data_IF_267983970521
#
_entry.id   IF_267983970521
#
_cell.length_a   1.000
_cell.length_b   1.000
_cell.length_c   1.000
_cell.angle_alpha   90.00
_cell.angle_beta   90.00
_cell.angle_gamma   90.00
#
_symmetry.space_group_name_H-M   'P 1'
#
loop_
_entity.id
_entity.type
_entity.pdbx_description
1 polymer ?
#
# COMPACT_ATOMS: atom_id res chain seq x y z
N UNK A 1 -20.77 -15.22 53.37
CA UNK A 1 -21.91 -15.91 52.51
C UNK A 1 -20.96 -15.41 51.26
N UNK A 2 -20.21 -15.63 50.14
CA UNK A 2 -19.12 -14.91 49.16
C UNK A 2 -20.11 -15.15 48.27
N UNK A 3 -20.15 -13.84 47.53
CA UNK A 3 -20.71 -13.17 46.53
C UNK A 3 -20.13 -13.98 44.94
N UNK A 4 -20.86 -14.42 44.25
CA UNK A 4 -20.37 -15.33 43.15
C UNK A 4 -20.18 -14.75 41.87
N UNK A 5 -18.82 -14.49 41.24
CA UNK A 5 -18.14 -13.61 40.83
C UNK A 5 -18.86 -14.87 39.34
N UNK A 6 -19.08 -13.72 38.14
CA UNK A 6 -19.96 -14.15 37.04
C UNK A 6 -18.75 -14.79 35.27
N UNK A 7 -18.73 -15.44 35.32
CA UNK A 7 -17.70 -16.29 34.63
C UNK A 7 -17.70 -15.19 32.93
N UNK A 8 -16.37 -14.69 33.02
CA UNK A 8 -16.26 -13.97 31.68
C UNK A 8 -16.02 -15.04 30.40
N UNK A 9 -16.72 -14.71 29.53
CA UNK A 9 -17.72 -15.19 28.47
C UNK A 9 -16.23 -14.64 27.16
N UNK A 10 -15.55 -15.40 27.08
CA UNK A 10 -14.31 -15.20 25.90
C UNK A 10 -15.24 -15.24 25.12
N UNK A 11 -15.57 -13.49 24.38
CA UNK A 11 -16.06 -13.31 23.38
C UNK A 11 -15.09 -12.62 22.25
N UNK A 12 -14.93 -13.17 20.92
CA UNK A 12 -13.99 -12.27 19.81
C UNK A 12 -12.62 -12.64 20.05
N UNK A 13 -12.22 -13.53 19.05
CA UNK A 13 -10.84 -13.42 18.54
C UNK A 13 -11.04 -12.74 17.41
N UNK A 14 -10.54 -11.95 17.29
CA UNK A 14 -9.69 -10.50 16.12
C UNK A 14 -9.34 -11.65 14.81
N UNK A 15 -9.83 -12.03 14.02
CA UNK A 15 -9.49 -12.46 13.23
C UNK A 15 -8.36 -11.47 12.40
N UNK A 16 -7.40 -11.94 12.72
CA UNK A 16 -6.17 -11.46 12.35
C UNK A 16 -6.45 -11.09 10.53
N UNK A 17 -6.97 -9.22 10.32
CA UNK A 17 -6.69 -9.59 8.87
C UNK A 17 -5.43 -10.02 8.04
N UNK A 18 -5.53 -10.90 7.41
CA UNK A 18 -3.82 -11.29 6.89
C UNK A 18 -4.07 -10.01 5.85
N UNK A 19 -3.47 -9.40 5.99
CA UNK A 19 -3.15 -8.44 5.03
C UNK A 19 -2.17 -8.78 3.75
N UNK A 20 -3.11 -9.11 2.46
CA UNK A 20 -2.47 -9.61 1.43
C UNK A 20 -0.89 -8.70 1.01
N UNK A 21 0.12 -9.12 0.39
CA UNK A 21 1.25 -8.35 0.21
C UNK A 21 0.43 -7.44 -1.03
N UNK A 22 0.86 -6.57 -1.65
CA UNK A 22 0.03 -5.87 -2.86
C UNK A 22 1.12 -4.75 -2.93
N UNK A 23 1.25 -4.69 -4.34
CA UNK A 23 1.99 -3.57 -4.92
C UNK A 23 1.19 -2.37 -5.55
N UNK A 24 1.64 -1.22 -5.41
CA UNK A 24 0.41 -0.10 -5.78
C UNK A 24 1.41 1.05 -6.37
N UNK A 25 0.95 1.47 -8.02
CA UNK A 25 1.92 2.31 -8.47
C UNK A 25 1.04 3.84 -8.64
N UNK A 26 1.33 4.82 -8.11
CA UNK A 26 0.14 5.68 -8.47
C UNK A 26 0.99 7.37 -9.45
N UNK A 27 0.82 7.63 -10.46
CA UNK A 27 0.80 8.69 -11.20
C UNK A 27 0.89 10.05 -10.36
N UNK A 28 1.72 10.61 -9.96
CA UNK A 28 1.74 12.01 -9.17
C UNK A 28 2.11 12.61 -9.73
N UNK A 29 1.23 14.16 -9.92
CA UNK A 29 1.65 15.27 -10.35
C UNK A 29 2.11 16.56 -9.45
N UNK A 30 2.87 17.58 -9.66
CA UNK A 30 2.81 18.58 -8.74
C UNK A 30 3.90 19.27 -9.49
N UNK A 31 3.34 20.94 -9.86
CA UNK A 31 3.81 22.14 -9.98
C UNK A 31 4.49 21.58 -12.09
N UNK A 32 3.71 20.98 -12.63
CA UNK A 32 3.54 21.15 -13.87
C UNK A 32 4.90 19.83 -14.04
N UNK A 33 5.34 18.71 -13.04
CA UNK A 33 6.17 17.58 -13.13
C UNK A 33 5.58 16.41 -12.64
N UNK A 34 5.72 15.62 -13.15
CA UNK A 34 4.95 14.32 -12.76
C UNK A 34 6.00 12.98 -11.99
N UNK A 35 5.70 12.41 -11.09
CA UNK A 35 6.65 11.21 -10.46
C UNK A 35 5.71 9.81 -10.60
N UNK A 36 6.26 8.86 -10.36
CA UNK A 36 5.81 7.92 -9.85
C UNK A 36 5.86 7.06 -8.74
N UNK A 37 5.42 6.97 -7.57
CA UNK A 37 5.28 6.32 -6.35
C UNK A 37 4.68 4.77 -6.70
N UNK A 38 5.55 3.90 -6.09
CA UNK A 38 5.47 2.51 -5.88
C UNK A 38 5.38 2.64 -4.83
N UNK A 39 4.73 1.71 -3.60
CA UNK A 39 4.14 1.49 -2.57
C UNK A 39 4.21 -0.15 -2.72
N UNK A 40 4.91 -1.00 -1.64
CA UNK A 40 5.35 -2.26 -1.84
C UNK A 40 4.53 -2.47 -0.06
N UNK A 41 3.07 -2.95 -0.36
CA UNK A 41 2.73 -3.43 1.10
C UNK A 41 3.17 -4.90 1.46
N UNK A 42 3.96 -5.01 2.57
CA UNK A 42 4.34 -6.16 2.82
C UNK A 42 3.34 -6.64 4.62
N UNK A 43 3.78 -7.64 4.84
CA UNK A 43 2.45 -8.08 6.25
C UNK A 43 2.96 -7.23 7.20
N UNK A 44 4.19 -6.42 7.14
CA UNK A 44 4.71 -6.18 8.19
C UNK A 44 5.02 -4.49 7.70
N UNK A 45 5.29 -4.30 6.62
CA UNK A 45 5.92 -2.91 6.04
C UNK A 45 5.52 -2.15 5.29
N UNK A 46 5.88 -1.07 5.15
CA UNK A 46 4.93 -0.43 3.74
C UNK A 46 7.00 0.19 3.15
N UNK A 47 6.78 -0.31 2.32
CA UNK A 47 8.44 0.22 1.42
C UNK A 47 7.56 1.33 0.18
N UNK A 48 8.02 2.28 0.42
CA UNK A 48 7.41 3.40 -0.84
C UNK A 48 9.34 3.79 -1.53
N UNK A 49 8.75 3.50 -2.81
CA UNK A 49 10.10 4.41 -3.81
C UNK A 49 9.30 5.25 -5.03
N UNK A 50 10.27 6.16 -5.26
CA UNK A 50 9.93 7.16 -6.22
C UNK A 50 10.95 7.16 -6.90
N UNK A 51 10.12 7.67 -8.34
CA UNK A 51 11.46 8.32 -9.73
C UNK A 51 11.71 9.47 -9.42
N UNK A 52 12.47 9.76 -10.11
CA UNK A 52 12.85 11.30 -10.15
C UNK A 52 10.96 12.15 -10.83
N UNK A 53 11.51 13.37 -10.59
CA UNK A 53 10.47 14.38 -11.59
C UNK A 53 10.75 14.04 -13.15
N UNK A 54 9.47 13.93 -13.73
CA UNK A 54 9.99 14.04 -15.03
C UNK A 54 8.78 14.76 -15.69
N UNK A 55 9.47 15.60 -17.03
CA UNK A 55 7.97 16.08 -18.10
C UNK A 55 7.17 15.02 -18.13
N UNK A 56 5.78 15.63 -17.92
CA UNK A 56 4.48 14.73 -18.21
C UNK A 56 4.94 13.89 -19.40
N UNK A 57 5.18 14.51 -20.41
CA UNK A 57 5.22 13.08 -21.56
C UNK A 57 6.08 12.27 -21.53
N UNK A 58 7.43 12.02 -20.74
CA UNK A 58 8.36 11.32 -20.36
C UNK A 58 7.33 10.29 -19.23
N UNK A 59 6.80 11.11 -18.17
CA UNK A 59 6.08 9.99 -16.82
C UNK A 59 4.87 9.56 -17.69
N UNK A 60 4.52 9.65 -18.67
CA UNK A 60 3.38 8.76 -19.44
C UNK A 60 3.89 7.42 -20.24
N UNK A 61 5.26 8.20 -20.53
CA UNK A 61 5.97 7.27 -21.36
C UNK A 61 6.09 5.73 -20.07
N UNK A 62 6.70 6.10 -19.51
CA UNK A 62 6.72 5.37 -17.71
C UNK A 62 5.73 4.43 -17.55
N UNK A 63 4.49 5.31 -17.21
CA UNK A 63 3.71 4.70 -16.77
C UNK A 63 2.64 4.09 -17.73
N UNK A 64 2.89 4.03 -19.03
CA UNK A 64 2.55 2.76 -20.06
C UNK A 64 3.16 1.67 -19.82
N UNK A 65 4.65 1.74 -19.93
CA UNK A 65 5.30 0.48 -19.40
C UNK A 65 4.98 0.24 -18.39
N UNK A 66 4.75 0.75 -17.40
CA UNK A 66 4.59 -0.12 -15.85
C UNK A 66 3.40 -0.65 -16.06
N UNK A 67 2.36 0.02 -16.53
CA UNK A 67 1.34 -0.69 -16.59
C UNK A 67 1.13 -2.15 -17.58
N UNK A 68 1.58 -1.97 -18.24
CA UNK A 68 2.01 -3.08 -19.46
C UNK A 68 3.13 -4.18 -19.43
N UNK A 69 3.40 -3.84 -18.15
CA UNK A 69 4.46 -4.92 -17.47
C UNK A 69 5.82 -4.66 -18.33
N UNK A 70 6.39 -3.79 -18.55
CA UNK A 70 7.49 -3.36 -19.50
C UNK A 70 8.81 -2.38 -18.43
N UNK A 71 7.98 -2.49 -17.33
CA UNK A 71 9.11 -1.50 -16.55
C UNK A 71 8.88 -2.04 -14.91
N UNK A 72 9.09 -1.86 -13.84
CA UNK A 72 8.98 -2.41 -12.44
C UNK A 72 9.78 -1.54 -11.39
#
# INVERSE_FOLDING_TARGET
MAEAAAPLHPHQGTAAHLRVPARIYELCQAGGLVFVRRTNRKKTELEVAETEWLLTARAQELWQKILTGRSV
#
